data_IF_040983298660
#
_entry.id   IF_040983298660
#
_cell.length_a   1.000
_cell.length_b   1.000
_cell.length_c   1.000
_cell.angle_alpha   90.00
_cell.angle_beta   90.00
_cell.angle_gamma   90.00
#
_symmetry.space_group_name_H-M   'P 1'
#
loop_
_entity.id
_entity.type
_entity.pdbx_description
1 polymer ?
#
# COMPACT_ATOMS: atom_id res chain seq x y z
N UNK A 1 3.25 -26.42 -33.07
CA UNK A 1 2.06 -26.68 -32.67
C UNK A 1 1.97 -25.64 -31.34
N UNK A 2 1.23 -25.11 -31.01
CA UNK A 2 1.25 -24.30 -29.85
C UNK A 2 0.75 -24.87 -28.64
N UNK A 3 2.02 -25.25 -27.49
CA UNK A 3 1.67 -26.07 -25.92
C UNK A 3 0.79 -24.72 -25.24
N UNK A 4 0.51 -23.95 -25.42
CA UNK A 4 -0.14 -22.81 -24.69
C UNK A 4 -1.21 -22.20 -25.48
N UNK A 5 -2.64 -22.33 -25.36
CA UNK A 5 -2.94 -21.22 -26.11
C UNK A 5 -3.47 -19.74 -25.02
N UNK A 6 -3.10 -18.42 -26.11
CA UNK A 6 -3.73 -17.29 -25.03
C UNK A 6 -5.06 -16.92 -25.05
N UNK A 7 -5.80 -16.80 -23.89
CA UNK A 7 -7.04 -17.18 -23.74
C UNK A 7 -7.58 -18.38 -23.15
N UNK A 8 -6.97 -19.52 -23.75
CA UNK A 8 -7.53 -20.53 -23.20
C UNK A 8 -7.25 -21.21 -21.39
N UNK A 9 -8.38 -21.66 -21.25
CA UNK A 9 -8.70 -22.44 -19.61
C UNK A 9 -7.49 -23.52 -19.15
N UNK A 10 -7.05 -22.99 -18.05
CA UNK A 10 -5.66 -24.26 -17.66
C UNK A 10 -6.38 -24.67 -16.00
N UNK A 11 -5.52 -25.58 -15.66
CA UNK A 11 -5.78 -25.87 -14.53
C UNK A 11 -4.23 -25.26 -13.87
N UNK A 12 -4.53 -24.71 -12.82
CA UNK A 12 -3.04 -23.81 -12.02
C UNK A 12 -3.75 -24.14 -11.17
N UNK A 13 -2.61 -24.32 -10.09
CA UNK A 13 -2.53 -24.51 -8.54
C UNK A 13 -2.47 -23.00 -8.11
N UNK A 14 -3.30 -22.40 -7.51
CA UNK A 14 -3.47 -20.93 -6.55
C UNK A 14 -3.00 -20.96 -4.90
N UNK A 15 -2.11 -21.97 -4.37
CA UNK A 15 -1.86 -22.02 -3.27
C UNK A 15 -1.19 -20.48 -2.72
N UNK A 16 -2.25 -20.11 -2.08
CA UNK A 16 -1.72 -18.90 -1.30
C UNK A 16 -1.11 -18.95 0.11
N UNK A 17 -0.27 -18.11 0.61
CA UNK A 17 0.40 -17.73 1.48
C UNK A 17 -1.05 -17.64 2.68
N UNK A 18 -2.55 -16.78 2.65
CA UNK A 18 -2.96 -16.57 3.65
C UNK A 18 -4.08 -17.54 2.96
N UNK A 19 -5.37 -17.56 3.91
CA UNK A 19 -6.70 -18.13 3.54
C UNK A 19 -7.79 -17.25 2.65
N UNK A 20 -6.97 -17.76 1.26
CA UNK A 20 -7.42 -17.19 -0.03
C UNK A 20 -8.62 -18.19 -0.27
N UNK A 21 -9.56 -17.76 -0.93
CA UNK A 21 -10.79 -18.61 -1.38
C UNK A 21 -10.14 -20.03 -2.59
N UNK A 22 -9.40 -19.41 -3.02
CA UNK A 22 -8.66 -20.17 -4.27
C UNK A 22 -7.46 -21.23 -3.41
N UNK A 23 -7.89 -22.33 -3.00
CA UNK A 23 -6.34 -23.20 -2.26
C UNK A 23 -6.20 -24.65 -3.09
N UNK A 24 -5.27 -25.10 -3.70
CA UNK A 24 -5.46 -25.80 -4.40
C UNK A 24 -5.55 -25.73 -5.86
N UNK A 25 -5.84 -26.96 -6.80
CA UNK A 25 -5.98 -26.50 -8.34
C UNK A 25 -7.47 -25.95 -8.50
N UNK A 26 -7.03 -24.25 -9.66
CA UNK A 26 -8.78 -24.04 -10.07
C UNK A 26 -8.67 -23.66 -11.43
N UNK A 27 -9.50 -23.50 -12.26
CA UNK A 27 -9.98 -22.96 -13.89
C UNK A 27 -9.11 -21.95 -13.71
N UNK A 28 -8.58 -21.60 -14.67
CA UNK A 28 -7.79 -19.89 -14.89
C UNK A 28 -7.72 -19.88 -16.01
N UNK A 29 -8.25 -18.46 -16.68
CA UNK A 29 -7.86 -17.91 -17.67
C UNK A 29 -6.43 -17.35 -18.22
N UNK A 30 -5.65 -17.97 -19.09
CA UNK A 30 -4.40 -17.58 -19.01
C UNK A 30 -4.17 -16.34 -20.04
N UNK A 31 -3.31 -15.34 -20.26
CA UNK A 31 -2.71 -14.47 -20.93
C UNK A 31 -1.70 -14.58 -20.88
N UNK A 32 -1.16 -14.38 -22.01
CA UNK A 32 0.63 -14.76 -22.18
C UNK A 32 1.42 -12.81 -22.28
N UNK A 33 2.39 -12.75 -21.74
CA UNK A 33 2.95 -11.75 -21.03
C UNK A 33 3.45 -11.16 -22.61
N UNK A 34 3.62 -9.73 -23.06
CA UNK A 34 3.85 -9.45 -24.25
C UNK A 34 5.24 -9.47 -24.74
N UNK A 35 6.10 -9.09 -23.61
CA UNK A 35 7.79 -9.41 -23.54
C UNK A 35 8.32 -10.23 -22.62
N UNK A 36 8.13 -10.89 -22.21
CA UNK A 36 7.91 -12.01 -21.28
C UNK A 36 7.79 -13.60 -21.74
N UNK A 37 8.22 -13.97 -22.44
CA UNK A 37 7.09 -14.99 -23.40
C UNK A 37 6.91 -16.19 -22.44
N UNK A 38 7.65 -16.05 -21.03
CA UNK A 38 7.33 -17.81 -20.36
C UNK A 38 6.69 -16.71 -19.00
N UNK A 39 6.40 -15.93 -18.90
CA UNK A 39 4.72 -15.32 -18.29
C UNK A 39 3.37 -15.19 -18.25
N UNK A 40 3.20 -15.27 -17.79
CA UNK A 40 1.50 -15.46 -17.96
C UNK A 40 1.00 -15.00 -17.19
N UNK A 41 -0.23 -14.03 -17.22
CA UNK A 41 -1.22 -13.52 -16.03
C UNK A 41 -2.08 -14.27 -15.80
N UNK A 42 -2.58 -15.19 -14.49
CA UNK A 42 -3.75 -15.94 -14.66
C UNK A 42 -4.95 -15.17 -14.18
N UNK A 43 -6.34 -15.82 -14.73
CA UNK A 43 -7.23 -14.89 -13.96
C UNK A 43 -8.39 -16.23 -13.47
N UNK A 44 -8.47 -16.69 -11.97
CA UNK A 44 -8.90 -17.86 -11.42
C UNK A 44 -10.15 -17.36 -12.03
N UNK A 45 -10.74 -18.50 -12.27
CA UNK A 45 -12.47 -18.82 -12.29
C UNK A 45 -12.97 -19.25 -11.33
N UNK A 46 -14.43 -19.08 -10.84
CA UNK A 46 -14.95 -19.43 -10.22
C UNK A 46 -16.88 -19.94 -10.40
N UNK A 47 -17.19 -20.69 -9.59
CA UNK A 47 -18.75 -21.32 -10.46
C UNK A 47 -19.61 -20.06 -10.24
N UNK A 48 -20.80 -19.94 -11.34
CA UNK A 48 -21.47 -19.24 -10.85
C UNK A 48 -22.53 -19.57 -10.30
N UNK A 49 -22.83 -18.31 -9.26
CA UNK A 49 -24.27 -18.41 -8.27
C UNK A 49 -24.47 -16.52 -8.08
N UNK A 50 -26.01 -16.52 -8.08
CA UNK A 50 -26.35 -15.67 -7.41
C UNK A 50 -25.85 -14.78 -6.44
N UNK A 51 -25.30 -15.46 -5.69
CA UNK A 51 -24.98 -14.91 -4.60
C UNK A 51 -23.67 -14.56 -4.56
N UNK A 52 -22.59 -15.30 -4.89
CA UNK A 52 -21.08 -15.41 -5.51
C UNK A 52 -21.15 -13.71 -6.70
N UNK A 53 -21.88 -14.04 -7.87
CA UNK A 53 -22.22 -12.30 -8.41
C UNK A 53 -22.40 -11.19 -8.07
N UNK A 54 -23.23 -10.91 -6.80
CA UNK A 54 -23.98 -9.65 -6.29
C UNK A 54 -22.36 -9.40 -5.63
N UNK A 55 -21.71 -9.96 -5.18
CA UNK A 55 -20.58 -9.77 -4.15
C UNK A 55 -19.12 -9.76 -5.17
N UNK A 56 -18.66 -10.23 -6.22
CA UNK A 56 -17.79 -10.46 -7.10
C UNK A 56 -18.66 -9.30 -8.38
N UNK A 57 -19.54 -8.84 -8.70
CA UNK A 57 -19.14 -7.56 -9.39
C UNK A 57 -19.07 -6.65 -9.06
N UNK A 58 -19.39 -6.28 -7.49
CA UNK A 58 -18.48 -5.18 -7.07
C UNK A 58 -16.98 -4.83 -7.31
N UNK A 59 -16.39 -6.19 -7.00
CA UNK A 59 -15.16 -6.42 -7.25
C UNK A 59 -14.01 -6.32 -8.59
N UNK A 60 -15.31 -5.57 -9.75
CA UNK A 60 -14.87 -5.28 -10.97
C UNK A 60 -14.66 -6.74 -12.08
N UNK A 61 -15.19 -8.15 -11.11
CA UNK A 61 -14.99 -8.98 -11.35
C UNK A 61 -16.19 -9.51 -13.25
N UNK A 62 -15.63 -10.55 -14.26
CA UNK A 62 -16.66 -10.47 -15.31
C UNK A 62 -17.45 -12.02 -15.05
N UNK A 63 -18.57 -12.22 -15.53
CA UNK A 63 -19.75 -13.24 -16.04
C UNK A 63 -18.81 -13.54 -17.20
N UNK A 64 -18.56 -15.17 -17.05
CA UNK A 64 -18.22 -16.09 -18.28
C UNK A 64 -19.76 -16.80 -18.69
N UNK A 65 -20.91 -16.26 -19.86
CA UNK A 65 -21.89 -17.21 -19.06
C UNK A 65 -22.09 -18.59 -20.23
N UNK A 66 -21.09 -18.82 -21.13
CA UNK A 66 -21.53 -20.04 -21.86
C UNK A 66 -20.55 -21.01 -21.38
N UNK A 67 -19.50 -20.90 -19.77
CA UNK A 67 -19.07 -21.47 -19.24
C UNK A 67 -19.66 -21.73 -17.67
N UNK A 68 -20.59 -21.00 -17.75
CA UNK A 68 -21.52 -20.90 -15.99
C UNK A 68 -20.54 -20.32 -15.21
N UNK A 69 -19.43 -19.31 -15.05
CA UNK A 69 -18.02 -19.32 -14.55
C UNK A 69 -17.96 -17.65 -14.30
N UNK A 70 -17.62 -17.08 -13.49
CA UNK A 70 -17.12 -15.52 -12.88
C UNK A 70 -15.57 -16.02 -12.88
N UNK A 71 -14.84 -15.14 -13.70
CA UNK A 71 -13.39 -14.39 -13.48
C UNK A 71 -13.31 -13.54 -12.65
N UNK A 72 -12.44 -13.79 -11.77
CA UNK A 72 -12.17 -12.93 -10.73
C UNK A 72 -10.51 -12.41 -11.00
N UNK A 73 -10.90 -10.90 -11.54
CA UNK A 73 -10.04 -10.05 -12.06
C UNK A 73 -9.20 -9.54 -10.60
N UNK A 74 -9.82 -9.22 -10.01
CA UNK A 74 -9.84 -9.30 -8.43
C UNK A 74 -8.47 -9.80 -7.56
N UNK A 75 -8.12 -11.00 -8.34
CA UNK A 75 -7.07 -12.27 -7.86
C UNK A 75 -6.41 -12.65 -8.85
N UNK A 76 -6.26 -11.56 -9.91
CA UNK A 76 -4.98 -11.86 -11.02
C UNK A 76 -3.83 -12.00 -10.71
N UNK A 77 -2.61 -13.07 -11.08
CA UNK A 77 -1.66 -12.83 -10.73
C UNK A 77 -0.70 -13.28 -11.94
N UNK A 78 0.74 -13.37 -12.06
CA UNK A 78 1.65 -13.41 -12.56
C UNK A 78 2.02 -14.98 -12.33
N UNK A 79 2.23 -16.03 -13.20
CA UNK A 79 2.75 -16.83 -13.63
C UNK A 79 3.81 -17.58 -14.14
N UNK A 80 4.97 -17.94 -13.86
CA UNK A 80 5.65 -18.96 -14.84
C UNK A 80 5.02 -20.43 -15.65
N UNK A 81 5.24 -20.37 -16.90
CA UNK A 81 5.16 -21.42 -17.91
C UNK A 81 4.06 -23.24 -16.82
N UNK A 82 5.78 -22.96 -16.49
CA UNK A 82 5.77 -24.38 -15.75
C UNK A 82 4.97 -24.68 -14.92
N UNK A 83 4.23 -23.81 -14.23
CA UNK A 83 3.38 -23.47 -12.80
C UNK A 83 1.61 -23.98 -13.87
N UNK A 84 1.77 -24.09 -15.17
CA UNK A 84 0.69 -24.45 -15.96
C UNK A 84 1.00 -25.34 -16.89
N UNK A 85 0.15 -26.58 -16.25
CA UNK A 85 0.85 -28.04 -16.08
C UNK A 85 -0.24 -28.25 -17.56
N UNK A 86 -1.45 -28.37 -17.55
CA UNK A 86 -2.68 -28.81 -18.16
C UNK A 86 -3.79 -28.06 -18.58
N UNK A 87 -4.55 -28.19 -19.68
CA UNK A 87 -5.54 -27.47 -19.79
C UNK A 87 -7.35 -28.14 -18.92
N UNK A 88 -7.63 -27.42 -18.76
CA UNK A 88 -8.65 -27.55 -17.66
C UNK A 88 -10.05 -28.45 -18.21
N UNK A 89 -10.04 -29.32 -17.77
CA UNK A 89 -10.92 -30.23 -18.35
C UNK A 89 -12.46 -30.54 -17.66
N UNK A 90 -13.62 -30.36 -17.74
CA UNK A 90 -15.29 -30.62 -16.96
C UNK A 90 -16.00 -31.47 -17.75
N UNK A 91 -16.41 -32.70 -17.16
CA UNK A 91 -16.91 -33.75 -17.79
C UNK A 91 -16.32 -34.28 -18.91
N UNK A 92 -14.65 -34.36 -19.16
CA UNK A 92 -14.88 -34.82 -20.79
C UNK A 92 -14.63 -33.40 -21.72
N UNK A 93 -14.65 -32.13 -21.13
CA UNK A 93 -15.06 -31.32 -22.55
C UNK A 93 -13.96 -30.45 -21.97
N UNK A 94 -13.74 -30.03 -22.61
CA UNK A 94 -12.39 -28.30 -22.43
C UNK A 94 -13.69 -26.99 -22.35
N UNK A 95 -13.54 -26.75 -21.52
CA UNK A 95 -14.19 -25.02 -21.40
C UNK A 95 -13.66 -24.01 -22.51
N UNK A 96 -15.14 -23.32 -23.27
CA UNK A 96 -14.24 -22.61 -24.10
C UNK A 96 -15.78 -21.29 -23.92
N UNK A 97 -15.38 -20.58 -23.72
CA UNK A 97 -15.72 -19.29 -23.59
C UNK A 97 -15.96 -18.76 -25.00
N UNK A 98 -17.15 -17.95 -25.23
CA UNK A 98 -16.74 -17.35 -26.61
C UNK A 98 -15.67 -16.19 -26.74
N UNK A 99 -15.50 -16.02 -27.82
CA UNK A 99 -14.54 -14.32 -28.46
C UNK A 99 -15.40 -13.24 -27.64
N UNK A 100 -16.30 -13.06 -27.54
CA UNK A 100 -17.17 -11.74 -27.11
C UNK A 100 -16.96 -11.46 -25.66
N UNK A 101 -16.92 -13.16 -25.02
CA UNK A 101 -16.77 -12.86 -23.56
C UNK A 101 -15.46 -12.65 -22.67
N UNK A 102 -14.55 -13.40 -23.50
CA UNK A 102 -13.15 -12.83 -23.73
C UNK A 102 -12.96 -11.35 -24.12
N UNK A 103 -13.59 -11.13 -24.92
CA UNK A 103 -12.89 -9.60 -24.98
C UNK A 103 -13.88 -8.30 -23.75
N UNK A 104 -14.72 -9.15 -23.63
CA UNK A 104 -15.84 -8.28 -22.15
C UNK A 104 -14.35 -8.17 -21.02
N UNK A 105 -14.34 -9.69 -20.23
CA UNK A 105 -12.88 -10.23 -19.59
C UNK A 105 -11.92 -9.37 -19.90
N UNK A 106 -11.15 -9.25 -21.10
CA UNK A 106 -10.26 -8.25 -21.43
C UNK A 106 -10.50 -6.81 -20.91
N UNK A 107 -11.56 -6.57 -21.77
CA UNK A 107 -12.20 -4.92 -21.57
C UNK A 107 -11.87 -4.33 -19.54
N UNK A 108 -12.63 -5.24 -18.61
CA UNK A 108 -12.33 -5.39 -17.82
C UNK A 108 -11.30 -5.73 -17.23
N UNK A 109 -10.15 -6.22 -17.41
CA UNK A 109 -8.84 -6.41 -16.50
C UNK A 109 -8.32 -4.89 -16.62
N UNK A 110 -8.58 -3.95 -17.91
CA UNK A 110 -7.82 -2.69 -18.41
C UNK A 110 -8.52 -2.01 -17.76
N UNK A 111 -9.87 -1.93 -17.43
CA UNK A 111 -10.27 -1.09 -16.33
C UNK A 111 -10.21 -1.33 -14.94
N UNK A 112 -9.80 -2.43 -14.78
CA UNK A 112 -9.80 -3.15 -13.19
C UNK A 112 -8.16 -2.29 -12.70
N UNK A 113 -6.83 -2.58 -14.13
CA UNK A 113 -5.48 -2.09 -13.72
C UNK A 113 -5.55 -0.34 -13.97
N UNK A 114 -6.04 0.17 -14.58
CA UNK A 114 -6.26 1.66 -14.92
C UNK A 114 -6.52 2.24 -13.80
N UNK A 115 -7.90 1.96 -12.95
CA UNK A 115 -7.93 2.16 -11.45
C UNK A 115 -7.39 2.00 -10.69
N UNK A 116 -6.36 1.09 -10.40
CA UNK A 116 -5.47 0.33 -9.67
C UNK A 116 -4.67 1.29 -9.63
N UNK A 117 -3.99 1.31 -11.29
CA UNK A 117 -2.67 2.47 -11.58
C UNK A 117 -3.68 4.26 -10.61
N UNK A 118 -4.50 4.54 -11.31
CA UNK A 118 -4.85 5.65 -10.68
C UNK A 118 -4.95 6.30 -9.26
N UNK A 119 -5.44 4.97 -8.46
CA UNK A 119 -5.42 4.76 -7.21
C UNK A 119 -3.83 4.95 -6.45
N UNK A 120 -3.12 4.26 -6.73
CA UNK A 120 -1.83 4.35 -6.63
C UNK A 120 -0.83 4.97 -6.55
N UNK A 121 -1.32 6.55 -7.58
CA UNK A 121 -0.83 7.42 -8.16
C UNK A 121 -1.22 8.71 -7.16
N UNK A 122 -2.32 8.54 -6.87
CA UNK A 122 -3.07 9.35 -5.71
C UNK A 122 -2.69 9.50 -4.77
N UNK A 123 -2.61 7.97 -4.38
CA UNK A 123 -1.58 7.67 -2.80
C UNK A 123 -0.34 8.32 -2.53
N UNK A 124 0.30 8.33 -3.31
CA UNK A 124 1.47 8.79 -3.42
C UNK A 124 1.66 10.01 -3.79
N UNK A 125 0.81 10.52 -4.14
CA UNK A 125 0.77 12.37 -4.50
C UNK A 125 0.79 12.74 -2.62
N UNK A 126 -0.62 11.97 -1.96
CA UNK A 126 -0.88 12.33 -0.68
C UNK A 126 0.44 12.37 0.54
N UNK A 127 1.23 10.91 0.35
CA UNK A 127 2.35 10.44 0.54
C UNK A 127 3.17 11.84 0.94
N UNK A 128 3.61 11.91 -0.59
CA UNK A 128 4.59 13.32 -0.79
C UNK A 128 4.08 14.72 -0.41
N UNK A 129 3.18 14.87 -0.25
CA UNK A 129 2.61 16.49 0.10
C UNK A 129 2.55 16.26 1.73
N UNK A 130 2.56 14.82 2.54
CA UNK A 130 2.73 14.91 3.89
C UNK A 130 4.09 15.12 4.17
N UNK A 131 5.05 14.12 3.25
CA UNK A 131 6.15 13.94 3.43
C UNK A 131 7.05 15.20 3.53
N UNK A 132 6.96 16.33 2.31
CA UNK A 132 7.52 17.52 2.27
C UNK A 132 7.07 18.37 3.52
N UNK A 133 5.71 18.49 3.51
CA UNK A 133 5.26 19.41 5.03
C UNK A 133 5.91 18.91 6.04
N UNK A 134 5.71 17.57 6.55
CA UNK A 134 6.31 16.88 7.42
C UNK A 134 7.62 17.39 7.64
N UNK A 135 8.77 17.37 6.51
CA UNK A 135 9.96 17.64 6.33
C UNK A 135 10.47 19.10 6.73
N UNK A 136 9.45 19.98 6.00
CA UNK A 136 9.27 21.37 6.38
C UNK A 136 9.05 21.85 7.80
N UNK A 137 8.20 21.28 8.58
CA UNK A 137 7.58 21.24 9.89
C UNK A 137 8.81 21.19 10.92
N UNK A 138 9.89 19.63 10.78
CA UNK A 138 10.70 19.64 11.60
C UNK A 138 11.89 20.34 11.53
N UNK A 139 12.13 20.52 10.21
CA UNK A 139 13.53 21.99 9.83
C UNK A 139 12.81 22.91 10.20
N UNK A 140 11.83 23.63 10.33
CA UNK A 140 11.87 24.61 11.10
C UNK A 140 11.77 24.64 12.33
N UNK A 141 11.61 23.64 13.42
CA UNK A 141 11.57 23.20 14.58
C UNK A 141 13.44 23.06 15.03
N UNK A 142 13.68 22.48 14.13
CA UNK A 142 15.26 21.72 14.70
C UNK A 142 16.20 22.60 14.21
N UNK A 143 16.03 23.16 12.69
CA UNK A 143 17.11 23.87 12.24
C UNK A 143 16.64 25.43 11.95
N UNK A 144 15.77 25.59 11.48
CA UNK A 144 15.42 27.17 11.35
C UNK A 144 14.51 27.88 12.59
N UNK A 145 14.73 27.16 13.56
CA UNK A 145 14.32 27.93 14.87
C UNK A 145 13.49 28.93 14.69
N UNK A 146 12.26 28.84 14.28
CA UNK A 146 10.99 29.69 13.84
C UNK A 146 9.89 29.20 14.99
N UNK A 147 9.88 30.56 15.61
CA UNK A 147 9.05 30.58 16.84
C UNK A 147 7.73 30.14 16.52
N UNK A 148 7.10 30.67 15.02
CA UNK A 148 5.75 30.13 14.74
C UNK A 148 5.76 28.85 14.63
N UNK A 149 6.91 27.61 14.79
CA UNK A 149 6.31 26.37 14.73
C UNK A 149 5.86 25.54 15.84
N UNK A 150 6.61 26.54 17.11
CA UNK A 150 6.15 25.82 18.55
C UNK A 150 4.41 25.95 18.45
N UNK A 151 3.96 26.58 17.49
CA UNK A 151 2.28 26.13 17.42
C UNK A 151 1.45 25.18 16.90
N UNK A 152 2.80 23.98 16.37
CA UNK A 152 2.58 23.03 16.03
C UNK A 152 2.91 22.01 16.51
N UNK A 153 3.19 22.19 17.78
CA UNK A 153 4.26 21.03 18.54
C UNK A 153 3.90 21.45 20.50
N UNK A 154 3.23 20.20 21.17
CA UNK A 154 3.74 20.67 22.83
C UNK A 154 4.78 20.11 22.84
N UNK A 155 5.63 20.95 23.54
CA UNK A 155 7.30 20.11 23.70
C UNK A 155 7.08 20.42 25.63
N UNK A 156 7.74 19.20 26.44
CA UNK A 156 7.83 18.92 27.35
C UNK A 156 9.81 18.28 27.74
N UNK A 157 9.89 18.48 28.77
CA UNK A 157 10.95 17.75 29.35
C UNK A 157 10.33 16.47 30.02
N UNK A 158 10.71 15.39 30.15
CA UNK A 158 10.77 14.64 30.91
C UNK A 158 11.86 14.17 32.77
N UNK A 159 11.67 13.84 33.69
CA UNK A 159 12.36 13.66 34.44
C UNK A 159 13.44 12.98 34.36
N UNK A 160 13.77 12.45 33.12
CA UNK A 160 15.73 11.84 32.82
C UNK A 160 16.26 12.91 31.79
N UNK A 161 15.31 14.04 31.72
CA UNK A 161 15.97 14.98 30.58
C UNK A 161 15.79 14.43 29.35
N UNK A 162 15.02 13.84 28.98
CA UNK A 162 14.70 13.37 27.71
C UNK A 162 13.31 14.62 27.35
N UNK A 163 13.35 15.26 25.91
CA UNK A 163 12.21 16.10 25.89
C UNK A 163 11.37 14.79 24.85
N UNK A 164 9.89 15.26 24.85
CA UNK A 164 9.24 14.65 24.44
C UNK A 164 8.72 16.14 23.78
N UNK A 165 8.39 15.90 22.23
CA UNK A 165 7.73 16.83 21.22
C UNK A 165 6.36 15.78 20.89
N UNK A 166 5.22 16.64 21.42
CA UNK A 166 4.07 15.74 20.72
C UNK A 166 3.21 16.79 19.70
N UNK A 167 2.69 16.14 18.33
CA UNK A 167 2.60 16.81 17.39
C UNK A 167 1.02 16.05 17.49
N UNK A 168 0.02 16.78 16.23
CA UNK A 168 -1.44 16.02 15.62
C UNK A 168 -1.01 15.01 14.89
N UNK A 169 -1.80 14.02 14.52
CA UNK A 169 -1.14 12.94 14.03
C UNK A 169 -1.72 13.17 12.65
N UNK A 170 -2.90 13.84 12.42
CA UNK A 170 -3.55 13.69 10.98
C UNK A 170 -2.34 14.50 9.89
N UNK A 171 -1.70 15.30 10.58
CA UNK A 171 -0.79 16.02 9.32
C UNK A 171 0.42 14.68 9.06
N UNK A 172 0.16 13.48 9.44
CA UNK A 172 1.47 12.51 8.96
C UNK A 172 0.61 11.61 8.49
N UNK A 173 -0.86 11.27 8.32
CA UNK A 173 -1.53 10.52 8.73
C UNK A 173 -1.39 9.57 7.28
N UNK A 174 -0.69 10.43 6.46
CA UNK A 174 -0.02 9.26 5.05
C UNK A 174 0.94 9.24 4.88
N UNK A 175 1.78 8.83 6.35
CA UNK A 175 3.39 8.63 6.43
C UNK A 175 3.61 7.46 7.49
N UNK A 176 5.05 6.68 7.10
CA UNK A 176 4.91 5.38 7.89
C UNK A 176 5.73 5.97 9.17
N UNK A 177 6.38 5.02 10.04
CA UNK A 177 6.93 5.42 11.05
C UNK A 177 8.20 5.46 10.66
N UNK A 178 8.53 4.56 9.80
CA UNK A 178 9.97 4.47 9.40
C UNK A 178 10.21 5.77 8.78
N UNK A 179 9.38 6.92 7.98
CA UNK A 179 9.88 8.10 6.97
C UNK A 179 9.47 8.86 7.85
N UNK A 180 8.80 8.81 9.07
CA UNK A 180 8.88 9.96 10.04
C UNK A 180 10.33 9.62 10.96
N UNK A 181 11.26 8.64 10.96
CA UNK A 181 11.94 8.56 11.75
C UNK A 181 13.17 8.96 10.94
N UNK A 182 12.97 8.65 9.17
CA UNK A 182 14.12 9.24 8.47
C UNK A 182 13.93 10.89 8.22
N UNK A 183 12.92 11.36 7.98
CA UNK A 183 12.81 12.82 8.03
C UNK A 183 13.47 13.26 9.51
N UNK A 184 13.10 13.12 10.54
CA UNK A 184 13.81 13.62 11.53
C UNK A 184 15.85 13.68 11.63
N UNK A 185 15.94 12.19 11.49
CA UNK A 185 17.30 11.98 10.90
C UNK A 185 18.19 12.51 9.99
N UNK A 186 17.62 12.80 9.02
CA UNK A 186 17.68 13.95 8.31
C UNK A 186 18.71 15.30 8.53
N UNK A 187 17.48 15.57 9.44
CA UNK A 187 17.66 16.66 9.90
C UNK A 187 18.63 17.00 11.13
N UNK A 188 18.61 16.24 12.40
CA UNK A 188 19.15 16.05 13.59
C UNK A 188 19.89 15.49 14.06
N UNK A 189 20.29 14.23 12.17
CA UNK A 189 21.18 13.29 12.55
C UNK A 189 20.74 11.77 12.83
N UNK A 190 21.43 10.76 12.94
CA UNK A 190 21.13 8.94 13.64
C UNK A 190 21.32 9.22 15.00
N UNK A 191 20.43 9.70 15.43
CA UNK A 191 20.04 9.96 17.11
C UNK A 191 19.12 8.89 18.24
N UNK A 192 18.84 8.38 19.34
CA UNK A 192 18.41 8.10 19.95
C UNK A 192 17.04 8.50 20.04
N UNK A 193 16.05 8.27 19.04
CA UNK A 193 15.04 9.01 18.96
C UNK A 193 13.93 7.76 19.14
N UNK A 194 13.14 8.10 19.64
CA UNK A 194 11.69 6.98 19.64
C UNK A 194 10.62 7.81 19.41
N UNK A 195 9.90 7.24 18.19
CA UNK A 195 8.95 8.27 17.46
C UNK A 195 7.71 7.02 17.70
N UNK A 196 6.47 7.35 18.57
CA UNK A 196 5.47 6.55 18.99
C UNK A 196 4.33 7.44 18.71
N UNK A 197 3.11 6.88 18.48
CA UNK A 197 1.76 7.51 17.68
C UNK A 197 0.46 7.08 18.77
N UNK A 198 -0.24 7.63 19.16
CA UNK A 198 -1.55 7.08 19.87
C UNK A 198 -2.99 7.50 19.41
N UNK A 199 -3.31 6.45 18.48
CA UNK A 199 -4.32 6.63 17.30
C UNK A 199 -5.76 6.83 18.11
N UNK A 200 -5.85 6.80 19.21
CA UNK A 200 -7.22 7.38 20.12
C UNK A 200 -7.37 9.05 20.05
N UNK A 201 -5.92 9.45 20.55
CA UNK A 201 -5.57 10.62 20.86
C UNK A 201 -5.06 11.39 20.12
N UNK A 202 -5.25 10.78 18.75
CA UNK A 202 -4.16 11.70 17.42
C UNK A 202 -3.52 12.20 17.57
N UNK A 203 -2.34 11.45 18.32
CA UNK A 203 -1.23 12.65 18.70
C UNK A 203 0.35 11.42 18.35
N UNK A 204 1.27 12.00 17.64
CA UNK A 204 2.13 11.61 16.86
C UNK A 204 3.25 12.49 18.54
N UNK A 205 4.23 11.32 18.73
CA UNK A 205 5.11 11.80 20.08
C UNK A 205 6.14 11.30 19.54
N UNK A 206 7.49 12.40 20.09
CA UNK A 206 8.89 11.69 19.52
C UNK A 206 9.45 12.14 21.17
N UNK A 207 10.49 11.38 20.82
CA UNK A 207 11.21 11.19 22.52
C UNK A 207 12.41 11.11 21.99
N UNK A 208 13.54 12.55 22.43
CA UNK A 208 14.97 12.88 22.13
C UNK A 208 15.53 12.68 23.26
N UNK A 209 16.85 11.88 23.54
CA UNK A 209 17.88 12.29 24.37
C UNK A 209 19.01 13.42 23.88
N UNK A 210 18.94 14.38 25.18
CA UNK A 210 19.65 15.52 25.69
C UNK A 210 21.41 15.71 24.66
N UNK A 211 21.67 14.52 24.38
CA UNK A 211 23.64 14.15 24.09
C UNK A 211 23.73 14.22 22.94
N UNK A 212 23.33 15.09 22.21
CA UNK A 212 24.16 15.35 20.75
C UNK A 212 23.69 17.10 20.60
N UNK A 213 25.29 17.51 20.04
CA UNK A 213 25.32 18.81 19.01
C UNK A 213 24.40 19.78 18.65
N UNK A 214 23.60 19.17 17.91
CA UNK A 214 22.78 19.77 16.89
C UNK A 214 21.31 19.91 17.56
N UNK A 215 20.95 18.85 18.83
CA UNK A 215 19.93 18.87 19.23
C UNK A 215 20.44 19.73 20.69
N UNK A 216 21.33 20.22 20.83
CA UNK A 216 22.11 21.15 22.09
C UNK A 216 21.98 22.67 21.17
N UNK A 217 22.06 22.78 19.85
CA UNK A 217 21.73 24.40 19.41
C UNK A 217 19.98 24.68 19.71
N UNK A 218 18.63 23.17 19.80
CA UNK A 218 17.51 23.70 19.93
C UNK A 218 17.50 23.67 20.92
N UNK A 219 17.71 23.27 21.84
CA UNK A 219 17.83 23.05 23.23
C UNK A 219 17.86 24.49 23.67
N UNK A 220 19.71 24.78 23.75
CA UNK A 220 19.63 26.60 23.72
C UNK A 220 18.83 27.71 23.20
N UNK A 221 17.81 27.39 22.07
CA UNK A 221 17.19 28.37 21.59
C UNK A 221 15.56 28.13 22.27
N UNK A 222 15.06 27.02 22.70
CA UNK A 222 13.92 26.58 22.93
C UNK A 222 14.10 27.01 24.56
N UNK A 223 15.14 27.06 25.08
CA UNK A 223 15.04 28.07 26.70
C UNK A 223 14.87 29.05 26.86
N UNK A 224 15.73 30.09 26.08
CA UNK A 224 15.54 31.45 25.78
C UNK A 224 14.36 31.25 25.55
N UNK A 225 13.51 31.19 24.90
CA UNK A 225 12.00 31.25 24.59
C UNK A 225 10.75 31.10 25.66
N UNK A 226 11.30 30.22 26.39
CA UNK A 226 10.16 30.16 27.80
C UNK A 226 10.72 30.77 28.86
N UNK A 227 11.67 31.05 28.94
CA UNK A 227 12.52 32.25 29.93
C UNK A 227 12.14 33.71 29.90
N UNK A 228 11.33 33.92 28.40
CA UNK A 228 10.90 34.93 28.31
C UNK A 228 9.52 35.20 28.17
N UNK A 229 8.54 33.88 28.14
CA UNK A 229 7.11 34.02 28.83
C UNK A 229 6.60 33.85 30.22
N UNK A 230 7.46 33.39 30.81
CA UNK A 230 7.72 33.39 32.53
C UNK A 230 7.85 35.20 32.93
N UNK A 231 7.81 36.21 32.22
CA UNK A 231 8.17 37.47 32.69
C UNK A 231 6.84 38.50 32.15
N UNK A 232 6.18 38.15 31.60
CA UNK A 232 4.87 38.67 30.87
C UNK A 232 4.13 39.07 31.77
#
# INVERSE_FOLDING_TARGET
>A
MKQIINSGIYSVDLHGTNNAEFAGEHPSLILRSIKNKDMYYIIPLTSFTKERWKKYRKLLCCRIVSINSIARIDKMQIIHKDKIPNRWVDNETFLLPLPSEIKAVHRRIIEYLELSVDKGLNDYEKFYQNYTSAYSKFSNLFIDNKAESLDSFEISEDNNGNIAIISQLDDYSHLSFDDIKRIIWSIIGRNDLKVSYNPKEHILSLEISRNKNNILTFFEWYDKMNLTEEHV
#
